data_IF_456054977361
#
_entry.id   IF_456054977361
#
_cell.length_a   1.000
_cell.length_b   1.000
_cell.length_c   1.000
_cell.angle_alpha   90.00
_cell.angle_beta   90.00
_cell.angle_gamma   90.00
#
_symmetry.space_group_name_H-M   'P 1'
#
loop_
_entity.id
_entity.type
_entity.pdbx_description
1 polymer ?
#
# COMPACT_ATOMS: atom_id res chain seq x y z
N UNK A 1 -8.77 -24.97 -15.00
CA UNK A 1 -8.13 -24.48 -13.79
C UNK A 1 -9.07 -25.71 -12.44
N UNK A 2 -9.29 -26.72 -13.16
CA UNK A 2 -9.79 -27.81 -11.80
C UNK A 2 -9.08 -29.01 -11.66
N UNK A 3 -7.84 -28.33 -11.16
CA UNK A 3 -6.72 -29.38 -9.90
C UNK A 3 -6.52 -28.78 -9.11
N UNK A 4 -6.72 -27.59 -8.71
CA UNK A 4 -6.49 -26.71 -7.29
C UNK A 4 -7.77 -26.12 -6.52
N UNK A 5 -9.00 -26.92 -6.25
CA UNK A 5 -9.96 -26.53 -5.78
C UNK A 5 -10.23 -25.70 -4.59
N UNK A 6 -8.70 -25.94 -4.15
CA UNK A 6 -8.82 -24.98 -2.36
C UNK A 6 -7.70 -23.41 -2.67
N UNK A 7 -7.28 -23.60 -4.08
CA UNK A 7 -6.66 -22.18 -4.05
C UNK A 7 -6.82 -21.23 -4.58
N UNK A 8 -7.02 -20.00 -3.58
CA UNK A 8 -7.74 -18.68 -4.02
C UNK A 8 -6.66 -17.89 -5.32
N UNK A 9 -7.24 -17.17 -6.20
CA UNK A 9 -6.27 -16.99 -6.88
C UNK A 9 -7.18 -15.05 -6.80
N UNK A 10 -5.96 -14.21 -6.69
CA UNK A 10 -6.25 -12.86 -6.57
C UNK A 10 -5.53 -12.29 -7.27
N UNK A 11 -5.83 -11.25 -7.85
CA UNK A 11 -4.93 -9.73 -8.17
C UNK A 11 -4.23 -9.03 -7.16
N UNK A 12 -3.62 -8.96 -7.29
CA UNK A 12 -3.07 -7.94 -6.32
C UNK A 12 -2.95 -6.37 -6.05
N UNK A 13 -3.56 -6.36 -4.86
CA UNK A 13 -4.02 -5.47 -4.36
C UNK A 13 -3.28 -3.96 -4.81
N UNK A 14 -2.12 -4.12 -4.08
CA UNK A 14 -0.97 -2.82 -4.61
C UNK A 14 -1.01 -2.13 -5.89
N UNK A 15 -1.58 -3.41 -6.95
CA UNK A 15 -1.60 -3.29 -8.51
C UNK A 15 -2.83 -2.18 -8.71
N UNK A 16 -4.26 -2.80 -8.23
CA UNK A 16 -5.34 -2.19 -8.53
C UNK A 16 -5.22 -0.67 -7.50
N UNK A 17 -4.66 -0.77 -6.52
CA UNK A 17 -4.57 0.56 -6.07
C UNK A 17 -4.27 1.91 -7.11
N UNK A 18 -2.97 1.33 -7.30
CA UNK A 18 -1.79 2.03 -8.18
C UNK A 18 -2.87 2.40 -9.41
N UNK A 19 -3.82 1.34 -10.16
CA UNK A 19 -4.73 1.65 -11.21
C UNK A 19 -5.55 2.64 -10.72
N UNK A 20 -6.46 2.59 -9.52
CA UNK A 20 -7.12 3.51 -9.53
C UNK A 20 -6.35 5.05 -9.57
N UNK A 21 -5.32 5.18 -9.07
CA UNK A 21 -4.73 6.22 -8.66
C UNK A 21 -4.20 6.89 -10.49
N UNK A 22 -3.81 5.73 -11.05
CA UNK A 22 -3.55 6.24 -12.66
C UNK A 22 -5.06 6.62 -13.30
N UNK A 23 -5.75 5.92 -13.32
CA UNK A 23 -7.23 6.70 -13.90
C UNK A 23 -7.85 7.75 -12.63
N UNK A 24 -7.23 7.93 -12.14
CA UNK A 24 -7.69 9.79 -11.28
C UNK A 24 -6.35 10.38 -11.79
N UNK A 25 -5.19 10.12 -11.80
CA UNK A 25 -4.70 11.00 -12.60
C UNK A 25 -4.79 11.31 -14.29
N UNK A 26 -5.50 10.55 -14.99
CA UNK A 26 -5.80 10.50 -15.96
C UNK A 26 -7.33 11.43 -16.68
N UNK A 27 -7.48 12.35 -15.36
CA UNK A 27 -8.91 12.86 -15.29
C UNK A 27 -8.05 14.39 -15.52
N UNK A 28 -8.61 14.62 -16.55
CA UNK A 28 -8.09 15.93 -17.30
C UNK A 28 -7.64 17.26 -16.41
N UNK A 29 -8.20 17.56 -15.85
CA UNK A 29 -7.77 18.84 -14.79
C UNK A 29 -6.68 18.31 -13.78
N UNK A 30 -7.04 17.12 -13.16
CA UNK A 30 -5.92 16.06 -12.33
C UNK A 30 -4.70 16.29 -13.25
N UNK A 31 -4.58 15.82 -14.26
CA UNK A 31 -3.90 15.43 -15.60
C UNK A 31 -2.77 17.38 -15.42
N UNK A 32 -3.72 17.76 -16.09
CA UNK A 32 -2.60 19.21 -16.07
C UNK A 32 -1.96 19.53 -14.93
N UNK A 33 -2.25 19.68 -13.96
CA UNK A 33 -1.49 19.74 -12.18
C UNK A 33 -0.95 19.04 -12.00
N UNK A 34 -0.48 17.37 -12.21
CA UNK A 34 0.37 16.42 -12.25
C UNK A 34 1.93 17.29 -13.56
N UNK A 35 1.26 17.43 -14.62
CA UNK A 35 2.27 18.02 -15.71
C UNK A 35 3.08 18.90 -15.12
N UNK A 36 2.42 20.05 -14.60
CA UNK A 36 2.11 21.47 -13.92
C UNK A 36 3.39 21.16 -12.94
N UNK A 37 3.11 20.12 -11.67
CA UNK A 37 3.68 19.94 -11.12
C UNK A 37 5.70 19.44 -11.22
N UNK A 38 5.12 18.42 -12.27
CA UNK A 38 6.49 17.84 -13.17
C UNK A 38 7.10 19.14 -13.67
N UNK A 39 6.28 19.66 -14.06
CA UNK A 39 7.52 21.36 -14.98
C UNK A 39 8.44 22.37 -13.64
N UNK A 40 7.65 21.99 -12.55
CA UNK A 40 8.50 22.63 -11.34
C UNK A 40 9.39 22.03 -10.86
N UNK A 41 9.02 20.55 -10.27
CA UNK A 41 9.70 19.72 -9.94
C UNK A 41 11.32 19.52 -11.02
N UNK A 42 11.11 19.46 -12.23
CA UNK A 42 12.42 19.09 -13.63
C UNK A 42 13.01 20.66 -13.33
N UNK A 43 12.47 21.92 -13.32
CA UNK A 43 13.16 22.85 -13.05
C UNK A 43 14.04 22.91 -11.95
N UNK A 44 13.33 22.85 -10.80
CA UNK A 44 13.79 23.14 -9.35
C UNK A 44 15.51 21.73 -9.77
N UNK A 45 15.09 20.89 -9.66
CA UNK A 45 16.11 19.61 -9.99
C UNK A 45 17.04 19.87 -10.78
N UNK A 46 16.72 20.27 -12.42
CA UNK A 46 17.06 21.10 -13.47
C UNK A 46 19.06 21.45 -13.17
N UNK A 47 19.03 22.51 -12.12
CA UNK A 47 20.34 22.94 -12.07
C UNK A 47 20.94 22.79 -10.12
N UNK A 48 22.05 23.13 -9.94
CA UNK A 48 22.68 22.76 -8.70
C UNK A 48 22.33 24.22 -7.47
N UNK A 49 22.68 25.05 -8.53
CA UNK A 49 22.01 26.29 -7.79
C UNK A 49 20.64 26.76 -7.19
N UNK A 50 19.35 26.53 -8.14
CA UNK A 50 18.06 26.38 -7.87
C UNK A 50 17.80 25.03 -6.51
N UNK A 51 18.82 23.90 -7.27
CA UNK A 51 18.26 22.73 -5.77
C UNK A 51 18.77 23.29 -4.99
N UNK A 52 20.25 23.40 -4.17
CA UNK A 52 20.15 24.13 -3.36
C UNK A 52 19.46 25.32 -2.61
N UNK A 53 18.98 26.45 -3.59
CA UNK A 53 18.42 27.14 -3.11
C UNK A 53 16.84 27.06 -2.61
N UNK A 54 16.29 25.81 -3.09
CA UNK A 54 14.81 24.55 -2.51
C UNK A 54 15.16 24.44 -1.51
N UNK A 55 16.00 23.53 -1.77
CA UNK A 55 16.60 23.22 0.15
C UNK A 55 16.93 23.40 1.47
N UNK A 56 17.27 25.01 0.76
CA UNK A 56 17.60 25.83 1.79
C UNK A 56 16.08 26.78 2.57
N UNK A 57 15.45 26.82 1.31
CA UNK A 57 13.68 26.94 1.91
C UNK A 57 12.93 25.97 2.39
N UNK A 58 13.38 25.04 2.07
CA UNK A 58 12.35 23.65 2.43
C UNK A 58 13.00 22.90 3.37
N UNK A 59 13.89 23.58 4.37
CA UNK A 59 14.99 22.72 5.68
C UNK A 59 15.56 21.60 5.02
N UNK A 60 15.76 21.42 3.79
CA UNK A 60 16.11 20.39 3.07
C UNK A 60 15.26 18.72 2.88
N UNK A 61 14.21 19.42 2.45
CA UNK A 61 12.91 18.38 2.55
C UNK A 61 13.12 17.80 0.69
N UNK A 62 13.26 17.16 0.12
CA UNK A 62 13.12 16.57 -1.22
C UNK A 62 11.63 16.54 -1.50
N UNK A 63 11.56 17.02 -3.00
CA UNK A 63 9.91 17.43 -3.37
C UNK A 63 9.61 16.08 -4.35
N UNK A 64 10.97 15.25 -4.64
CA UNK A 64 10.31 14.29 -5.77
C UNK A 64 10.97 13.07 -4.72
N UNK A 65 10.17 11.71 -4.75
CA UNK A 65 10.11 10.91 -4.56
C UNK A 65 10.16 9.35 -5.21
N UNK A 66 11.18 9.22 -5.00
CA UNK A 66 11.89 7.93 -6.15
C UNK A 66 11.38 6.60 -5.72
N UNK A 67 11.14 5.79 -6.61
CA UNK A 67 11.13 3.90 -6.43
C UNK A 67 9.93 3.36 -6.18
N UNK A 68 8.47 4.12 -6.26
CA UNK A 68 7.31 3.73 -6.69
C UNK A 68 6.90 3.51 -8.02
N UNK A 69 5.98 2.51 -8.27
CA UNK A 69 5.14 2.94 -9.30
C UNK A 69 5.41 4.80 -9.50
N UNK A 70 4.77 4.79 -11.03
CA UNK A 70 4.83 6.04 -11.87
C UNK A 70 4.25 7.28 -10.95
N UNK A 71 2.13 6.19 -10.66
CA UNK A 71 1.54 7.53 -10.71
C UNK A 71 1.42 7.81 -8.83
N UNK A 72 2.13 7.01 -8.49
CA UNK A 72 1.88 7.24 -7.03
C UNK A 72 3.49 8.04 -6.98
N UNK A 73 4.24 7.98 -7.21
CA UNK A 73 5.73 8.92 -7.70
C UNK A 73 4.95 10.37 -7.92
N UNK A 74 4.34 10.70 -8.57
CA UNK A 74 3.65 11.39 -9.17
C UNK A 74 2.48 12.36 -8.07
N UNK A 75 1.57 11.69 -7.64
CA UNK A 75 0.28 12.32 -7.02
C UNK A 75 1.60 12.42 -5.04
N UNK A 76 2.90 12.06 -4.65
CA UNK A 76 3.96 12.02 -3.40
C UNK A 76 4.57 13.12 -3.75
N UNK A 77 4.94 13.13 -5.07
CA UNK A 77 6.26 14.56 -5.57
C UNK A 77 4.92 15.60 -5.49
N UNK A 78 3.74 15.74 -5.78
CA UNK A 78 2.40 16.78 -5.69
C UNK A 78 2.21 17.10 -4.44
N UNK A 79 1.64 16.18 -3.59
CA UNK A 79 1.98 16.68 -2.13
C UNK A 79 2.88 17.07 -1.70
N UNK A 80 4.13 16.80 -1.65
CA UNK A 80 5.47 17.50 -1.38
C UNK A 80 5.49 18.88 -1.64
N UNK A 81 5.11 19.42 -2.67
CA UNK A 81 4.75 20.36 -3.59
C UNK A 81 4.00 21.03 -2.57
N UNK A 82 2.61 20.62 -2.42
CA UNK A 82 1.71 21.41 -1.45
C UNK A 82 2.44 21.80 -0.34
N UNK A 83 2.66 20.90 0.57
CA UNK A 83 3.01 20.92 1.78
C UNK A 83 4.12 21.93 1.48
N UNK A 84 4.76 22.19 0.31
CA UNK A 84 6.01 23.08 0.35
C UNK A 84 5.42 24.56 -0.16
N UNK A 85 4.02 25.10 -0.12
CA UNK A 85 3.71 26.01 -1.04
C UNK A 85 4.32 27.43 -0.42
N UNK A 86 3.90 27.57 0.68
CA UNK A 86 4.74 28.61 1.20
C UNK A 86 6.16 29.16 1.65
N UNK A 87 6.93 27.72 1.54
CA UNK A 87 8.62 27.69 1.26
C UNK A 87 8.45 28.38 -0.37
N UNK A 88 7.49 27.72 -1.33
CA UNK A 88 8.19 27.80 -2.62
C UNK A 88 8.18 29.10 -3.10
N UNK A 89 6.84 29.31 -2.04
CA UNK A 89 6.60 31.10 -3.04
C UNK A 89 7.50 32.20 -2.45
N UNK A 90 8.12 31.86 -1.02
CA UNK A 90 9.23 32.49 -0.49
C UNK A 90 10.20 32.60 -1.03
N UNK A 91 10.78 31.38 -1.33
CA UNK A 91 11.92 31.31 -2.30
C UNK A 91 11.97 32.02 -3.66
N UNK A 92 10.91 32.18 -4.12
CA UNK A 92 10.72 32.92 -5.57
C UNK A 92 10.81 34.30 -5.31
N UNK A 93 10.30 34.75 -3.96
CA UNK A 93 10.00 35.99 -3.69
C UNK A 93 11.27 36.64 -2.64
N UNK A 94 12.21 35.67 -2.48
CA UNK A 94 13.74 36.33 -1.41
C UNK A 94 13.94 36.90 -2.49
N UNK A 95 15.05 37.82 -1.55
CA UNK A 95 16.34 39.00 -2.45
C UNK A 95 17.29 38.08 -2.99
N UNK A 96 18.04 36.86 -2.65
CA UNK A 96 18.96 36.02 -3.07
C UNK A 96 18.41 35.48 -4.50
N UNK A 97 17.34 35.52 -4.58
CA UNK A 97 16.66 34.79 -5.65
C UNK A 97 16.54 35.86 -6.96
N UNK A 98 15.40 37.03 -6.63
CA UNK A 98 16.08 38.20 -7.23
C UNK A 98 16.67 38.73 -7.75
N UNK A 99 18.00 38.67 -6.80
CA UNK A 99 19.51 39.15 -7.61
C UNK A 99 20.44 37.84 -7.96
N UNK A 100 19.78 36.77 -8.69
CA UNK A 100 20.15 35.70 -9.03
C UNK A 100 20.28 36.22 -11.04
N UNK A 101 20.93 35.20 -11.09
CA UNK A 101 21.18 35.20 -12.89
C UNK A 101 20.19 34.31 -13.51
N UNK A 102 19.62 33.58 -12.63
CA UNK A 102 18.47 32.71 -12.73
C UNK A 102 17.22 33.51 -12.97
N UNK A 103 17.08 34.13 -12.11
CA UNK A 103 15.50 35.18 -11.78
C UNK A 103 15.05 35.74 -13.16
N UNK A 104 16.31 36.01 -14.35
CA UNK A 104 15.82 36.71 -15.61
C UNK A 104 15.53 36.00 -16.14
N UNK A 105 15.41 34.56 -16.95
CA UNK A 105 15.67 33.49 -17.55
C UNK A 105 14.45 33.05 -17.83
N UNK A 106 13.60 33.23 -19.04
CA UNK A 106 12.07 32.82 -19.34
C UNK A 106 11.48 31.62 -18.91
N UNK A 107 12.28 30.73 -18.54
CA UNK A 107 11.94 28.98 -17.87
C UNK A 107 11.31 29.61 -16.65
N UNK A 108 12.60 30.73 -16.11
CA UNK A 108 12.27 30.64 -14.30
C UNK A 108 11.28 31.76 -14.10
N UNK A 109 10.42 32.69 -15.27
CA UNK A 109 9.43 33.21 -14.82
C UNK A 109 8.55 32.98 -15.33
N UNK A 110 8.03 31.67 -16.19
CA UNK A 110 7.06 30.60 -16.51
C UNK A 110 6.88 29.94 -15.06
N UNK A 111 7.87 29.51 -14.09
CA UNK A 111 7.76 29.10 -12.77
C UNK A 111 7.25 29.52 -12.03
N UNK A 112 7.85 30.76 -12.07
CA UNK A 112 7.56 31.60 -11.11
C UNK A 112 6.10 32.20 -11.37
N UNK A 113 5.50 32.35 -12.24
CA UNK A 113 4.51 32.59 -13.05
C UNK A 113 3.04 31.40 -12.35
N UNK A 114 3.48 30.30 -12.39
CA UNK A 114 3.14 29.25 -12.18
C UNK A 114 3.12 28.67 -10.99
N UNK A 115 3.85 29.09 -9.66
CA UNK A 115 4.15 28.75 -8.53
C UNK A 115 2.85 30.17 -7.47
N UNK A 116 3.05 31.17 -8.60
CA UNK A 116 2.16 32.34 -7.80
C UNK A 116 0.65 32.23 -8.22
N UNK A 117 0.13 30.94 -9.47
CA UNK A 117 -1.36 30.96 -10.17
C UNK A 117 -1.76 30.30 -8.74
N UNK A 118 -3.03 30.62 -8.57
CA UNK A 118 -3.93 30.57 -7.62
C UNK A 118 -4.30 29.12 -7.94
N UNK A 119 -5.09 29.02 -9.25
CA UNK A 119 -5.35 27.81 -9.55
C UNK A 119 -4.71 26.86 -9.94
N UNK A 120 -3.74 26.83 -9.71
CA UNK A 120 -2.94 25.53 -9.64
C UNK A 120 -2.79 25.10 -8.29
N UNK A 121 -2.52 25.97 -7.32
CA UNK A 121 -2.82 25.27 -6.03
C UNK A 121 -4.01 24.82 -5.42
N UNK A 122 -5.04 25.52 -5.88
CA UNK A 122 -6.57 24.70 -5.66
C UNK A 122 -6.35 23.71 -6.23
N UNK A 123 -6.28 23.12 -7.54
CA UNK A 123 -6.43 22.09 -8.23
C UNK A 123 -5.58 20.99 -7.66
N UNK A 124 -4.52 21.46 -6.93
CA UNK A 124 -2.89 20.63 -6.30
C UNK A 124 -3.37 19.92 -5.01
N UNK A 125 -4.04 21.16 -3.95
CA UNK A 125 -4.85 20.32 -3.32
C UNK A 125 -5.75 19.28 -3.30
N UNK A 126 -6.58 19.52 -4.08
CA UNK A 126 -7.54 18.49 -4.74
C UNK A 126 -7.24 17.78 -5.22
N UNK A 127 -6.70 17.48 -5.92
CA UNK A 127 -6.23 15.98 -6.30
C UNK A 127 -5.11 15.50 -5.33
N UNK A 128 -4.39 15.75 -4.21
CA UNK A 128 -4.15 15.23 -3.07
C UNK A 128 -5.17 15.06 -2.56
N UNK A 129 -5.71 15.42 -2.21
CA UNK A 129 -7.22 14.72 -1.41
C UNK A 129 -7.70 13.97 -1.92
N UNK A 130 -7.94 13.82 -2.73
CA UNK A 130 -8.58 12.56 -3.69
C UNK A 130 -7.95 11.46 -3.71
N UNK A 131 -6.01 11.67 -3.88
CA UNK A 131 -5.09 10.72 -4.27
C UNK A 131 -4.99 9.86 -2.92
N UNK A 132 -4.83 10.79 -1.40
CA UNK A 132 -4.36 10.69 -0.29
C UNK A 132 -5.24 9.25 0.54
N UNK A 133 -6.51 8.87 0.37
CA UNK A 133 -6.89 7.48 1.54
C UNK A 133 -6.23 6.08 0.39
N UNK A 134 -5.90 6.81 -1.18
CA UNK A 134 -5.47 5.39 -1.84
C UNK A 134 -4.02 5.32 -1.82
N UNK A 135 -3.19 6.19 -0.86
CA UNK A 135 -1.80 6.50 -0.48
C UNK A 135 -1.86 5.89 0.64
N UNK A 136 -2.97 6.63 1.54
CA UNK A 136 -2.85 5.25 2.91
C UNK A 136 -3.37 3.94 2.71
N UNK A 137 -3.96 3.28 1.45
CA UNK A 137 -4.05 1.87 1.45
C UNK A 137 -3.06 1.42 1.15
N UNK A 138 -1.97 2.10 -0.06
CA UNK A 138 -1.04 1.24 -0.74
C UNK A 138 -0.12 1.00 0.26
N UNK A 139 0.26 1.97 1.82
CA UNK A 139 1.26 2.24 2.80
C UNK A 139 0.69 1.05 3.28
N UNK A 140 -0.47 0.11 3.51
CA UNK A 140 -1.65 -0.61 3.95
C UNK A 140 -0.98 -2.11 3.38
N UNK A 141 -0.71 -2.35 2.22
CA UNK A 141 -1.00 -3.66 1.70
C UNK A 141 0.92 -3.67 1.08
N UNK A 142 1.42 -2.42 0.99
CA UNK A 142 2.71 -2.87 0.60
C UNK A 142 3.89 -2.55 2.16
N UNK A 143 2.91 -2.30 3.42
CA UNK A 143 3.46 -2.48 3.98
C UNK A 143 4.11 -4.24 4.44
N UNK A 144 4.37 -4.42 5.95
CA UNK A 144 4.93 -5.29 6.57
C UNK A 144 4.02 -6.00 7.50
N UNK A 145 2.74 -5.21 7.32
CA UNK A 145 1.90 -5.65 8.64
C UNK A 145 0.92 -6.67 7.73
N UNK A 146 -0.14 -7.32 8.20
CA UNK A 146 -1.05 -7.99 7.37
C UNK A 146 -2.53 -7.36 7.02
N UNK A 147 -2.49 -7.16 6.06
CA UNK A 147 -3.37 -6.10 5.59
C UNK A 147 -4.67 -6.75 4.74
N UNK A 148 -4.84 -7.83 4.38
CA UNK A 148 -5.95 -8.68 4.15
C UNK A 148 -7.34 -8.41 4.56
N UNK A 149 -7.11 -8.07 6.37
CA UNK A 149 -8.74 -7.91 6.69
C UNK A 149 -8.95 -6.41 6.66
N UNK A 150 -8.44 -5.52 6.51
CA UNK A 150 -8.50 -4.38 6.36
C UNK A 150 -8.61 -3.19 4.59
N UNK A 151 -8.77 -4.64 3.83
CA UNK A 151 -8.88 -4.01 2.26
C UNK A 151 -9.99 -3.38 1.58
N UNK A 152 -11.42 -3.94 2.25
CA UNK A 152 -12.72 -3.47 2.32
C UNK A 152 -13.05 -2.36 2.99
N UNK A 153 -13.31 -2.15 4.17
CA UNK A 153 -13.06 -1.27 4.72
C UNK A 153 -12.17 0.19 4.17
N UNK A 154 -10.99 -0.43 3.68
CA UNK A 154 -9.99 0.69 3.44
C UNK A 154 -10.58 1.34 2.08
N UNK A 155 -10.97 0.59 1.04
CA UNK A 155 -11.44 1.60 -0.23
C UNK A 155 -13.16 2.26 0.37
N UNK A 156 -13.87 1.44 1.03
CA UNK A 156 -14.74 1.98 2.05
C UNK A 156 -14.69 3.65 2.68
N UNK A 157 -13.71 3.69 3.44
CA UNK A 157 -13.21 4.59 4.48
C UNK A 157 -12.55 5.72 3.11
N UNK A 158 -11.95 5.32 1.94
CA UNK A 158 -11.56 6.04 0.39
C UNK A 158 -12.52 6.58 0.27
N UNK A 159 -14.16 6.43 -0.42
CA UNK A 159 -14.78 6.79 -0.83
C UNK A 159 -15.81 7.77 0.09
N UNK A 160 -15.94 7.39 1.30
CA UNK A 160 -16.28 8.50 2.46
C UNK A 160 -15.66 9.45 2.55
N UNK A 161 -14.43 9.25 2.42
CA UNK A 161 -13.06 10.44 2.72
C UNK A 161 -12.96 11.44 1.04
N UNK A 162 -13.48 10.89 0.11
CA UNK A 162 -13.99 11.69 -0.90
C UNK A 162 -15.26 12.69 -1.18
N UNK A 163 -15.78 11.86 -0.61
CA UNK A 163 -17.73 12.30 -0.32
C UNK A 163 -17.57 13.57 0.76
N UNK A 164 -16.71 13.31 1.67
CA UNK A 164 -16.68 14.50 2.70
C UNK A 164 -16.16 15.85 2.22
N UNK A 165 -14.75 15.50 1.62
CA UNK A 165 -13.75 16.68 0.60
C UNK A 165 -15.06 17.15 0.03
N UNK A 166 -16.11 17.00 -0.87
CA UNK A 166 -17.06 17.12 -1.63
C UNK A 166 -18.10 17.65 -0.74
N UNK A 167 -18.08 17.69 0.85
CA UNK A 167 -19.16 17.83 1.18
C UNK A 167 -20.56 17.34 0.71
N UNK A 168 -20.68 15.96 0.36
CA UNK A 168 -22.11 15.48 0.05
C UNK A 168 -22.32 15.68 -1.11
N UNK A 169 -22.10 16.62 -2.11
CA UNK A 169 -22.00 16.93 -3.85
C UNK A 169 -21.62 15.82 -4.17
N UNK A 170 -22.99 14.82 -4.72
CA UNK A 170 -23.05 14.00 -5.66
C UNK A 170 -22.25 14.00 -7.07
N UNK A 171 -22.58 15.05 -7.42
CA UNK A 171 -22.37 15.39 -9.03
C UNK A 171 -20.62 15.29 -8.92
N UNK A 172 -19.96 15.58 -8.09
CA UNK A 172 -18.47 15.95 -8.19
C UNK A 172 -18.08 14.78 -7.41
N UNK A 173 -17.83 13.94 -6.92
CA UNK A 173 -17.58 12.69 -6.56
C UNK A 173 -18.18 11.31 -7.26
N UNK A 174 -19.12 11.09 -7.82
CA UNK A 174 -19.53 10.32 -8.62
C UNK A 174 -18.77 9.86 -9.87
N UNK A 175 -18.26 10.38 -10.74
CA UNK A 175 -17.17 10.04 -11.36
C UNK A 175 -16.12 9.50 -11.10
N UNK A 176 -15.70 9.70 -9.33
CA UNK A 176 -14.29 9.29 -9.09
C UNK A 176 -14.91 7.72 -8.23
N UNK A 177 -16.01 7.78 -7.74
CA UNK A 177 -16.47 6.75 -7.53
C UNK A 177 -16.56 5.61 -8.45
N UNK A 178 -17.10 5.82 -9.38
CA UNK A 178 -17.16 4.94 -10.76
C UNK A 178 -15.99 4.71 -11.06
N UNK A 179 -14.36 5.35 -11.44
CA UNK A 179 -13.13 4.69 -11.28
C UNK A 179 -13.16 3.59 -9.95
N UNK A 180 -13.43 3.65 -9.14
CA UNK A 180 -12.76 3.09 -7.42
C UNK A 180 -13.84 2.01 -7.70
N UNK A 181 -15.25 1.82 -7.90
CA UNK A 181 -16.16 0.84 -8.44
C UNK A 181 -15.53 -0.50 -9.77
N UNK A 182 -15.46 0.43 -10.55
CA UNK A 182 -14.96 -0.67 -11.63
C UNK A 182 -13.86 -0.69 -11.85
N UNK A 183 -12.36 -0.61 -10.97
CA UNK A 183 -11.06 -0.68 -10.63
C UNK A 183 -11.18 -2.23 -9.64
N UNK A 184 -11.93 -2.12 -8.68
CA UNK A 184 -12.13 -2.67 -7.40
C UNK A 184 -13.15 -4.06 -7.91
N UNK A 185 -14.07 -3.80 -8.49
CA UNK A 185 -15.23 -4.87 -8.92
C UNK A 185 -14.47 -5.96 -10.07
N UNK A 186 -13.48 -5.45 -11.08
CA UNK A 186 -12.88 -5.80 -11.62
C UNK A 186 -12.11 -6.90 -11.45
N UNK A 187 -10.72 -5.74 -10.16
CA UNK A 187 -9.98 -7.16 -10.03
C UNK A 187 -9.49 -7.01 -8.67
N UNK A 188 -10.29 -6.76 -7.69
CA UNK A 188 -9.93 -7.29 -5.84
C UNK A 188 -11.38 -7.60 -5.15
N UNK A 189 -12.55 -7.29 -5.73
CA UNK A 189 -13.70 -7.42 -5.24
C UNK A 189 -13.68 -9.92 -5.51
N UNK A 190 -13.12 -10.12 -4.53
CA UNK A 190 -12.58 -11.70 -4.34
C UNK A 190 -13.76 -12.14 -3.26
N UNK A 191 -14.12 -13.48 -3.32
CA UNK A 191 -14.54 -14.18 -1.78
C UNK A 191 -13.33 -13.65 -0.69
N UNK A 192 -12.34 -13.88 -1.07
CA UNK A 192 -11.16 -14.01 -0.28
C UNK A 192 -11.18 -12.86 0.51
N UNK A 193 -10.93 -11.45 0.01
CA UNK A 193 -10.94 -10.31 0.45
C UNK A 193 -12.50 -9.63 1.10
N UNK A 194 -13.37 -10.36 0.68
CA UNK A 194 -14.85 -9.70 1.39
C UNK A 194 -14.41 -11.28 2.86
N UNK A 195 -14.47 -12.31 2.43
CA UNK A 195 -14.27 -13.32 3.93
C UNK A 195 -13.08 -12.58 4.83
N UNK A 196 -11.97 -12.22 4.42
CA UNK A 196 -11.20 -11.13 4.73
C UNK A 196 -11.86 -9.69 6.05
N UNK A 197 -12.50 -9.30 5.70
CA UNK A 197 -13.34 -8.52 6.17
C UNK A 197 -14.38 -9.06 7.02
N UNK A 198 -15.11 -9.88 6.71
CA UNK A 198 -16.19 -10.07 7.47
C UNK A 198 -15.63 -11.28 8.52
N UNK A 199 -14.07 -11.59 8.65
CA UNK A 199 -13.40 -12.35 9.27
C UNK A 199 -12.59 -11.54 10.65
N UNK A 200 -12.68 -10.34 10.21
CA UNK A 200 -11.97 -8.99 10.99
C UNK A 200 -12.53 -8.39 12.09
N UNK A 201 -12.39 -8.84 13.15
CA UNK A 201 -13.22 -8.19 14.65
C UNK A 201 -13.57 -7.05 14.71
N UNK A 202 -12.20 -5.91 14.47
CA UNK A 202 -12.54 -4.41 14.57
C UNK A 202 -13.26 -3.98 13.15
N UNK A 203 -13.72 -4.76 12.26
CA UNK A 203 -14.45 -4.07 11.27
C UNK A 203 -15.81 -4.68 11.59
N UNK A 204 -15.59 -6.09 11.48
CA UNK A 204 -17.00 -6.85 11.30
C UNK A 204 -18.35 -6.43 12.83
N UNK A 205 -17.81 -6.32 14.25
CA UNK A 205 -18.49 -5.42 15.29
C UNK A 205 -18.51 -4.12 15.15
N UNK A 206 -17.58 -3.52 14.51
CA UNK A 206 -18.56 -2.11 14.23
C UNK A 206 -19.46 -1.48 13.57
N UNK A 207 -20.25 -1.49 14.37
CA UNK A 207 -21.40 -0.43 14.47
C UNK A 207 -21.70 0.40 13.16
N UNK A 208 -20.53 1.56 12.62
CA UNK A 208 -20.56 1.97 12.09
C UNK A 208 -20.24 1.63 10.55
N UNK A 209 -19.73 -0.25 10.73
CA UNK A 209 -19.58 -0.24 9.13
C UNK A 209 -20.69 -1.44 8.64
N UNK A 210 -21.33 -1.43 7.68
CA UNK A 210 -21.93 -2.69 7.06
C UNK A 210 -21.74 -3.28 6.37
N UNK A 211 -22.16 -4.70 6.87
CA UNK A 211 -22.12 -6.02 6.14
C UNK A 211 -22.75 -5.74 5.23
N UNK A 212 -22.59 -5.72 4.10
CA UNK A 212 -23.49 -5.75 2.73
C UNK A 212 -23.47 -6.89 2.40
N UNK A 213 -24.90 -7.50 1.15
CA UNK A 213 -24.79 -8.98 0.64
C UNK A 213 -23.62 -9.09 0.08
N UNK A 214 -22.46 -8.63 -0.51
CA UNK A 214 -21.17 -8.78 -1.21
C UNK A 214 -20.44 -9.52 -0.29
N UNK A 215 -20.41 -8.83 0.90
CA UNK A 215 -19.55 -9.47 1.88
C UNK A 215 -19.99 -10.72 2.62
N UNK A 216 -21.01 -10.74 2.55
CA UNK A 216 -21.86 -12.02 2.79
C UNK A 216 -21.79 -13.39 1.86
N UNK A 217 -22.00 -12.82 0.86
CA UNK A 217 -22.06 -13.98 -0.48
C UNK A 217 -20.43 -14.57 -0.33
N UNK A 218 -19.68 -13.22 -0.92
CA UNK A 218 -17.95 -13.91 -0.54
C UNK A 218 -17.58 -14.22 0.34
N UNK A 219 -17.92 -13.98 1.72
CA UNK A 219 -17.30 -14.90 2.94
C UNK A 219 -17.98 -16.28 2.86
N UNK A 220 -19.36 -16.54 2.49
CA UNK A 220 -19.75 -18.30 2.15
C UNK A 220 -18.71 -18.89 1.07
N UNK A 221 -18.83 -18.06 0.44
CA UNK A 221 -18.14 -19.01 -1.11
C UNK A 221 -16.45 -18.74 -0.62
N UNK A 222 -15.75 -18.27 0.17
CA UNK A 222 -14.15 -18.54 1.03
C UNK A 222 -14.39 -19.53 1.86
N UNK A 223 -15.27 -19.67 2.44
CA UNK A 223 -16.34 -20.67 3.56
C UNK A 223 -16.19 -22.42 2.75
N UNK A 224 -16.48 -21.93 1.78
CA UNK A 224 -17.03 -23.30 1.40
C UNK A 224 -15.43 -23.73 0.40
N UNK A 225 -14.29 -23.01 0.02
CA UNK A 225 -13.55 -22.85 -0.21
C UNK A 225 -12.50 -23.88 0.41
N UNK A 226 -12.34 -23.08 1.32
CA UNK A 226 -11.31 -23.51 2.67
C UNK A 226 -11.79 -24.82 4.03
N UNK A 227 -13.25 -24.90 3.03
CA UNK A 227 -13.61 -26.31 3.52
C UNK A 227 -12.86 -27.59 2.57
N UNK A 228 -12.26 -28.23 3.63
CA UNK A 228 -11.22 -29.41 2.54
C UNK A 228 -12.22 -30.76 2.68
N UNK A 229 -13.21 -30.69 3.91
CA UNK A 229 -13.73 -31.85 4.09
C UNK A 229 -15.35 -31.58 4.43
N UNK A 230 -16.13 -32.88 3.98
CA UNK A 230 -17.32 -32.41 4.59
C UNK A 230 -17.64 -32.08 6.04
N UNK A 231 -16.97 -32.48 6.58
CA UNK A 231 -17.47 -31.91 8.59
C UNK A 231 -16.43 -31.11 8.22
N UNK A 232 -15.67 -30.09 7.42
CA UNK A 232 -14.83 -28.93 7.55
C UNK A 232 -16.36 -28.00 7.32
N UNK A 233 -17.12 -28.44 6.41
CA UNK A 233 -18.54 -27.72 6.00
C UNK A 233 -19.21 -27.64 7.09
N UNK A 234 -19.93 -28.71 7.74
CA UNK A 234 -20.22 -28.47 8.95
C UNK A 234 -20.22 -28.02 10.23
N UNK A 235 -19.22 -28.10 10.41
CA UNK A 235 -18.51 -27.88 11.79
C UNK A 235 -18.45 -25.81 11.37
N UNK A 236 -17.55 -25.56 10.38
CA UNK A 236 -17.81 -23.86 9.85
C UNK A 236 -19.52 -23.74 9.87
N UNK A 237 -20.28 -24.18 9.89
CA UNK A 237 -21.86 -24.14 9.81
C UNK A 237 -22.76 -24.17 11.06
N UNK A 238 -21.88 -24.50 11.69
CA UNK A 238 -22.10 -24.54 13.24
C UNK A 238 -21.24 -23.50 14.24
N UNK A 239 -20.36 -23.20 13.61
CA UNK A 239 -18.96 -22.52 14.29
C UNK A 239 -19.29 -20.34 13.85
N UNK A 240 -19.83 -20.83 12.74
CA UNK A 240 -20.48 -19.69 12.30
C UNK A 240 -21.44 -18.82 12.83
N UNK A 241 -22.56 -19.40 13.44
CA UNK A 241 -23.38 -18.35 14.35
C UNK A 241 -22.27 -17.85 15.83
N UNK A 242 -22.14 -18.74 16.32
CA UNK A 242 -21.08 -18.57 17.49
C UNK A 242 -20.53 -17.15 16.98
N UNK A 243 -19.33 -16.96 16.23
CA UNK A 243 -18.78 -15.90 15.96
C UNK A 243 -19.88 -14.50 15.71
N UNK A 244 -20.66 -14.81 14.71
CA UNK A 244 -21.62 -13.40 14.74
C UNK A 244 -22.45 -12.80 16.03
N UNK A 245 -22.55 -13.92 16.43
CA UNK A 245 -22.94 -13.80 17.92
C UNK A 245 -22.42 -13.42 19.36
N UNK A 246 -21.21 -13.05 18.77
CA UNK A 246 -19.90 -13.12 20.04
C UNK A 246 -20.27 -14.13 21.06
N UNK A 247 -20.63 -15.37 20.84
CA UNK A 247 -21.01 -15.89 21.93
C UNK A 247 -19.46 -16.87 22.44
N UNK A 248 -19.83 -17.36 23.65
CA UNK A 248 -18.60 -17.68 24.43
C UNK A 248 -17.65 -17.18 24.48
N UNK A 249 -16.45 -17.78 24.27
CA UNK A 249 -14.69 -16.88 24.66
C UNK A 249 -14.72 -15.57 23.57
N UNK A 250 -15.30 -15.31 22.41
CA UNK A 250 -15.36 -14.39 21.62
C UNK A 250 -16.13 -13.06 22.17
N UNK A 251 -17.45 -13.35 22.91
CA UNK A 251 -17.70 -11.97 23.89
C UNK A 251 -17.10 -11.95 25.09
N UNK A 252 -16.44 -12.43 25.24
CA UNK A 252 -15.07 -11.78 27.08
C UNK A 252 -14.92 -10.51 26.78
N UNK A 253 -15.24 -9.81 28.59
CA UNK A 253 -14.91 -8.29 28.31
C UNK A 253 -13.09 -8.33 27.66
N UNK A 254 -12.53 -9.49 27.87
CA UNK A 254 -10.99 -8.99 26.76
C UNK A 254 -11.43 -9.72 25.78
N UNK A 255 -12.02 -10.38 25.12
CA UNK A 255 -12.17 -10.59 23.41
C UNK A 255 -12.65 -8.91 22.95
N UNK A 256 -13.61 -8.75 23.90
CA UNK A 256 -14.06 -7.24 22.91
C UNK A 256 -12.95 -6.01 23.23
N UNK A 257 -12.89 -5.72 23.83
CA UNK A 257 -11.61 -4.73 23.98
C UNK A 257 -10.27 -5.83 22.96
N UNK A 258 -10.19 -6.50 22.86
CA UNK A 258 -9.19 -6.95 22.25
C UNK A 258 -9.32 -6.65 20.12
N UNK A 259 -10.67 -6.18 19.90
CA UNK A 259 -10.83 -6.33 18.56
C UNK A 259 -10.25 -5.90 17.78
N UNK A 260 -9.61 -4.49 18.69
CA UNK A 260 -9.25 -3.06 18.09
C UNK A 260 -7.87 -2.83 18.60
N UNK A 261 -7.46 -3.71 19.88
CA UNK A 261 -6.16 -4.10 20.31
C UNK A 261 -4.99 -4.68 19.52
N UNK A 262 -5.65 -5.31 19.52
CA UNK A 262 -5.05 -7.15 18.72
C UNK A 262 -4.71 -6.86 17.15
N UNK A 263 -4.04 -7.75 16.17
CA UNK A 263 -4.16 -7.60 15.09
C UNK A 263 -5.24 -8.73 14.79
N UNK A 264 -5.55 -8.59 13.72
CA UNK A 264 -7.08 -9.90 14.03
C UNK A 264 -6.85 -11.34 13.64
N UNK A 265 -5.53 -11.52 12.93
CA UNK A 265 -4.81 -13.11 13.36
C UNK A 265 -4.61 -12.95 14.95
N UNK A 266 -3.99 -12.33 15.69
CA UNK A 266 -3.78 -12.29 17.18
C UNK A 266 -5.08 -12.78 17.81
N UNK A 267 -5.90 -11.92 17.86
CA UNK A 267 -7.21 -11.94 17.98
C UNK A 267 -7.67 -13.25 17.70
N UNK A 268 -7.68 -13.80 16.52
CA UNK A 268 -8.34 -14.98 16.53
C UNK A 268 -7.61 -16.24 17.40
N UNK A 269 -6.47 -16.15 16.92
CA UNK A 269 -5.81 -17.62 18.21
C UNK A 269 -5.66 -16.99 19.38
N UNK A 270 -5.98 -15.76 19.97
CA UNK A 270 -6.28 -15.74 21.15
C UNK A 270 -7.59 -15.88 22.05
N UNK A 271 -8.66 -15.79 21.14
CA UNK A 271 -10.31 -16.14 21.77
C UNK A 271 -10.60 -16.88 20.41
N UNK A 272 -10.52 -17.52 19.63
CA UNK A 272 -11.36 -18.46 18.70
C UNK A 272 -11.16 -19.97 19.25
N UNK A 273 -10.42 -20.09 20.36
CA UNK A 273 -10.26 -21.94 20.42
C UNK A 273 -11.96 -22.59 20.50
N UNK A 274 -12.98 -21.79 21.08
CA UNK A 274 -14.11 -22.79 20.82
C UNK A 274 -15.10 -22.60 19.56
N UNK A 275 -14.38 -22.10 18.71
CA UNK A 275 -14.48 -22.23 16.84
C UNK A 275 -13.60 -22.84 16.24
N UNK A 276 -12.75 -23.70 16.63
CA UNK A 276 -11.54 -23.96 15.97
C UNK A 276 -11.27 -24.05 14.41
N UNK A 277 -12.49 -24.76 13.86
CA UNK A 277 -12.44 -24.40 12.69
C UNK A 277 -12.44 -23.23 11.54
N UNK A 278 -13.29 -22.10 11.94
CA UNK A 278 -13.55 -21.09 11.42
C UNK A 278 -12.43 -20.12 12.42
N UNK A 279 -11.94 -20.27 12.92
CA UNK A 279 -10.62 -20.23 13.43
C UNK A 279 -9.33 -20.35 12.85
N UNK A 280 -8.88 -21.16 12.00
CA UNK A 280 -8.06 -22.11 11.05
C UNK A 280 -8.21 -21.24 10.11
N UNK A 281 -9.56 -21.32 9.77
CA UNK A 281 -9.65 -20.80 8.50
C UNK A 281 -9.60 -19.39 8.41
N UNK A 282 -9.81 -18.16 9.43
CA UNK A 282 -9.32 -16.98 10.03
C UNK A 282 -8.29 -16.73 9.73
N UNK A 283 -7.74 -17.29 10.12
CA UNK A 283 -5.79 -16.76 10.22
C UNK A 283 -5.43 -17.38 9.21
N UNK A 284 -5.61 -17.91 8.63
CA UNK A 284 -5.20 -18.08 7.19
C UNK A 284 -5.56 -17.64 5.84
N UNK A 285 -6.43 -17.02 6.06
CA UNK A 285 -7.38 -15.71 5.23
C UNK A 285 -6.34 -14.45 5.82
N UNK A 286 -6.56 -14.11 6.94
CA UNK A 286 -6.48 -13.04 7.23
C UNK A 286 -4.92 -12.58 6.96
N UNK A 287 -3.88 -14.01 7.01
CA UNK A 287 -2.24 -13.69 7.64
C UNK A 287 -2.13 -13.55 5.39
N UNK A 288 -2.95 -13.49 4.34
CA UNK A 288 -2.39 -13.53 3.33
C UNK A 288 -1.97 -12.29 2.83
N UNK A 289 -0.73 -12.46 1.87
CA UNK A 289 -0.54 -10.91 1.52
C UNK A 289 -1.30 -10.27 0.62
N UNK A 290 -0.83 -8.99 0.28
CA UNK A 290 -2.06 -8.21 -0.01
C UNK A 290 -1.20 -7.68 -1.57
N UNK A 291 0.50 -8.01 -1.24
CA UNK A 291 1.19 -6.74 -2.40
C UNK A 291 1.90 -8.10 -3.27
N UNK A 292 2.47 -7.89 -4.32
CA UNK A 292 3.88 -8.89 -5.44
C UNK A 292 4.58 -7.70 -4.93
N UNK A 293 4.43 -6.42 -4.24
CA UNK A 293 5.94 -5.47 -4.48
C UNK A 293 6.93 -6.10 -3.91
N UNK A 294 6.76 -6.74 -3.09
CA UNK A 294 7.55 -7.56 -2.03
C UNK A 294 8.56 -8.34 -2.51
N UNK A 295 8.26 -9.06 -3.65
CA UNK A 295 9.07 -9.58 -4.17
C UNK A 295 9.72 -9.20 -5.02
N UNK A 296 9.56 -7.65 -5.70
CA UNK A 296 10.33 -6.71 -6.58
C UNK A 296 11.23 -5.90 -5.99
N UNK A 297 10.96 -6.43 -4.47
CA UNK A 297 12.19 -5.17 -3.57
C UNK A 297 13.48 -6.12 -3.08
N UNK A 298 13.30 -7.81 -3.02
CA UNK A 298 14.69 -8.46 -3.34
C UNK A 298 14.97 -8.53 -4.51
N UNK A 299 14.22 -8.66 -5.44
CA UNK A 299 14.44 -9.14 -7.15
C UNK A 299 15.55 -8.54 -7.81
N UNK A 300 16.03 -6.82 -7.49
CA UNK A 300 16.71 -6.26 -7.84
C UNK A 300 18.30 -6.99 -7.70
N UNK A 301 18.53 -7.55 -6.04
CA UNK A 301 19.14 -7.77 -5.67
C UNK A 301 19.84 -9.19 -6.16
N UNK A 302 18.67 -9.79 -6.77
CA UNK A 302 18.96 -10.99 -7.57
C UNK A 302 18.91 -11.11 -9.44
N UNK A 303 18.57 -9.54 -9.96
CA UNK A 303 18.60 -9.71 -11.16
C UNK A 303 20.29 -9.77 -12.05
N UNK A 304 20.84 -9.37 -10.97
CA UNK A 304 22.32 -9.54 -11.39
C UNK A 304 23.00 -11.10 -11.33
N UNK A 305 22.52 -12.03 -10.77
CA UNK A 305 22.33 -13.30 -11.31
C UNK A 305 21.57 -13.94 -11.93
N UNK A 306 20.51 -13.33 -12.39
CA UNK A 306 19.70 -13.36 -13.41
C UNK A 306 19.88 -13.29 -14.87
N UNK A 307 21.19 -12.60 -14.95
CA UNK A 307 21.43 -11.97 -16.50
C UNK A 307 22.87 -12.82 -17.25
N UNK A 308 22.97 -14.05 -16.13
CA UNK A 308 23.85 -15.11 -17.03
C UNK A 308 23.26 -16.11 -17.47
N UNK A 309 23.79 -16.36 -18.62
CA UNK A 309 22.92 -18.06 -19.22
C UNK A 309 22.97 -19.32 -18.35
N UNK A 310 21.67 -19.69 -18.59
CA UNK A 310 21.01 -20.54 -17.65
C UNK A 310 21.55 -21.79 -17.83
N UNK A 311 22.47 -22.88 -17.15
CA UNK A 311 21.69 -24.29 -16.75
C UNK A 311 21.02 -24.24 -15.54
N UNK A 312 20.29 -25.67 -15.63
CA UNK A 312 19.53 -26.13 -14.89
C UNK A 312 19.72 -26.18 -13.21
N UNK A 313 21.45 -26.50 -13.14
CA UNK A 313 21.89 -26.28 -11.35
C UNK A 313 22.00 -24.46 -11.02
N UNK A 314 22.06 -23.45 -11.76
CA UNK A 314 22.04 -22.45 -11.74
C UNK A 314 20.69 -21.98 -11.48
N UNK A 315 19.96 -22.15 -11.83
CA UNK A 315 18.67 -21.79 -11.85
C UNK A 315 17.92 -22.65 -10.21
N UNK A 316 18.31 -23.83 -9.74
CA UNK A 316 18.24 -24.34 -8.52
C UNK A 316 19.15 -23.86 -7.53
N UNK A 317 20.25 -23.46 -7.52
CA UNK A 317 21.17 -22.18 -6.72
C UNK A 317 20.01 -21.41 -6.81
N UNK A 318 19.65 -20.25 -7.51
CA UNK A 318 19.25 -19.26 -7.49
C UNK A 318 17.73 -19.30 -6.37
N UNK A 319 16.88 -20.25 -6.98
CA UNK A 319 15.59 -20.66 -5.97
C UNK A 319 16.04 -20.68 -4.65
N UNK A 320 17.21 -21.55 -4.08
CA UNK A 320 18.05 -21.84 -3.16
C UNK A 320 17.98 -20.31 -2.18
N UNK A 321 18.56 -19.77 -2.85
CA UNK A 321 18.92 -18.20 -2.39
C UNK A 321 18.58 -17.39 -2.15
N UNK A 322 17.35 -17.75 -2.84
CA UNK A 322 15.88 -16.60 -3.18
C UNK A 322 15.09 -16.70 -1.69
N UNK A 323 14.75 -18.47 -1.28
CA UNK A 323 14.39 -19.14 0.01
C UNK A 323 15.18 -18.39 1.05
N UNK A 324 16.32 -19.18 0.84
CA UNK A 324 17.11 -18.62 2.28
C UNK A 324 16.57 -16.85 2.83
N UNK A 325 17.54 -16.29 1.94
CA UNK A 325 16.91 -14.77 1.64
C UNK A 325 15.51 -14.12 1.91
N UNK A 326 14.66 -15.07 1.80
CA UNK A 326 13.01 -14.58 2.36
C UNK A 326 13.08 -14.60 3.43
N UNK A 327 13.67 -16.07 3.91
CA UNK A 327 13.03 -16.78 5.29
C UNK A 327 14.22 -15.53 6.38
N UNK A 328 15.53 -15.57 6.27
CA UNK A 328 16.13 -14.38 6.79
C UNK A 328 15.32 -13.20 7.15
N UNK A 329 15.01 -12.50 5.86
CA UNK A 329 14.54 -11.39 6.01
C UNK A 329 13.22 -11.56 6.84
N UNK A 330 12.49 -11.98 6.22
CA UNK A 330 11.02 -12.61 7.55
C UNK A 330 11.80 -12.78 8.73
N UNK A 331 12.57 -13.79 9.27
CA UNK A 331 13.15 -13.33 10.66
C UNK A 331 13.42 -11.74 11.26
N UNK A 332 14.02 -11.61 9.97
CA UNK A 332 14.58 -9.72 11.01
C UNK A 332 13.23 -9.27 11.35
N UNK A 333 12.73 -8.90 10.04
CA UNK A 333 11.28 -8.57 10.40
C UNK A 333 10.36 -8.73 12.19
N UNK A 334 10.23 -10.18 12.18
CA UNK A 334 9.80 -10.68 13.45
C UNK A 334 10.45 -10.48 14.76
N UNK A 335 12.04 -10.18 14.21
CA UNK A 335 12.62 -9.54 15.38
C UNK A 335 12.69 -8.16 16.11
N UNK A 336 12.50 -7.22 14.86
CA UNK A 336 12.25 -5.89 14.93
C UNK A 336 11.07 -5.23 15.30
N UNK A 337 10.16 -6.31 15.51
CA UNK A 337 8.87 -6.37 16.15
C UNK A 337 8.62 -6.70 17.68
N UNK A 338 9.88 -7.09 17.59
CA UNK A 338 9.45 -7.75 18.96
C UNK A 338 8.25 -9.11 19.05
N UNK A 339 8.29 -9.56 17.66
CA UNK A 339 7.26 -10.71 18.03
C UNK A 339 5.71 -10.65 17.84
N UNK A 340 5.59 -9.64 17.55
CA UNK A 340 3.63 -9.22 18.24
C UNK A 340 3.60 -8.29 16.13
N UNK A 341 2.31 -8.84 16.05
CA UNK A 341 1.73 -7.99 15.44
C UNK A 341 0.95 -6.73 15.53
N UNK A 342 0.86 -5.69 15.31
CA UNK A 342 0.10 -4.57 15.66
C UNK A 342 -1.09 -4.29 15.02
N UNK A 343 -2.25 -3.70 15.24
CA UNK A 343 -3.28 -3.76 14.51
C UNK A 343 -2.76 -2.63 13.76
N UNK A 344 -3.37 -1.94 12.58
CA UNK A 344 -3.54 -1.00 11.75
C UNK A 344 -4.59 -0.25 11.63
N UNK A 345 -4.15 0.64 12.20
CA UNK A 345 -4.68 2.05 12.36
C UNK A 345 -5.15 2.78 11.44
N UNK A 346 -6.08 3.42 10.48
CA UNK A 346 -6.03 3.76 8.81
C UNK A 346 -5.71 5.29 9.19
N UNK A 347 -6.17 5.53 10.20
CA UNK A 347 -6.01 7.29 10.64
C UNK A 347 -5.03 7.57 11.29
N UNK A 348 -3.96 6.51 11.78
CA UNK A 348 -2.75 6.48 12.05
C UNK A 348 -1.85 6.88 11.16
N UNK A 349 -1.95 6.59 9.89
CA UNK A 349 -0.72 6.15 8.81
C UNK A 349 -0.50 7.48 7.92
N UNK A 350 0.92 7.74 8.45
CA UNK A 350 1.77 8.76 8.23
C UNK A 350 2.09 8.47 6.10
N UNK A 351 1.44 9.47 5.56
CA UNK A 351 1.77 9.28 3.81
C UNK A 351 3.11 9.69 3.82
N UNK A 352 3.67 10.36 4.54
CA UNK A 352 4.72 11.76 4.58
C UNK A 352 6.07 10.38 5.19
N UNK A 353 6.00 9.94 5.70
CA UNK A 353 7.13 8.70 6.29
C UNK A 353 8.10 8.11 4.97
N UNK A 354 9.20 7.94 4.86
CA UNK A 354 9.85 7.13 4.00
C UNK A 354 9.55 5.71 3.68
N UNK A 355 8.98 5.38 2.36
CA UNK A 355 8.64 4.09 1.52
C UNK A 355 9.61 3.45 2.10
N UNK A 356 9.77 2.21 2.27
CA UNK A 356 10.21 1.16 2.90
C UNK A 356 11.31 0.82 1.13
N UNK A 357 10.65 1.07 0.40
CA UNK A 357 11.26 1.11 -1.15
C UNK A 357 12.15 2.12 -1.54
N UNK A 358 12.25 3.21 -0.65
CA UNK A 358 12.70 4.89 -0.81
C UNK A 358 14.39 4.90 -0.14
N UNK A 359 14.29 3.77 1.01
CA UNK A 359 15.96 3.08 2.07
C UNK A 359 16.65 2.45 0.89
N UNK A 360 17.56 3.16 0.93
CA UNK A 360 19.05 2.59 0.11
C UNK A 360 19.15 1.09 0.76
N UNK A 361 19.21 0.37 0.26
CA UNK A 361 20.05 -0.83 0.63
C UNK A 361 21.12 -1.22 1.45
N UNK A 362 21.65 0.24 1.75
CA UNK A 362 22.75 0.79 2.37
C UNK A 362 22.20 0.52 3.95
N UNK A 363 21.63 0.32 4.61
CA UNK A 363 21.30 0.38 6.14
C UNK A 363 20.69 -1.44 6.10
N UNK A 364 21.42 -2.21 5.72
CA UNK A 364 20.94 -3.46 5.82
C UNK A 364 20.50 -3.94 6.93
N UNK A 365 19.50 -4.50 6.72
CA UNK A 365 18.54 -5.43 7.77
C UNK A 365 19.36 -6.37 7.65
N UNK A 366 19.90 -6.99 6.64
CA UNK A 366 20.73 -8.38 6.53
C UNK A 366 22.10 -8.01 6.08
N UNK A 367 23.22 -8.32 6.50
CA UNK A 367 24.23 -8.24 5.76
C UNK A 367 24.30 -9.18 4.67
N UNK A 368 24.39 -8.58 3.81
CA UNK A 368 24.39 -9.22 2.05
C UNK A 368 25.40 -9.83 1.37
N UNK A 369 26.32 -9.57 2.33
CA UNK A 369 28.06 -9.91 1.81
C UNK A 369 28.06 -11.26 1.77
N UNK A 370 26.94 -12.22 2.16
CA UNK A 370 26.82 -13.98 1.83
C UNK A 370 27.00 -14.07 0.33
N UNK A 371 25.98 -13.02 -0.08
CA UNK A 371 26.07 -13.46 -1.62
C UNK A 371 26.83 -13.12 -2.52
N UNK A 372 28.20 -12.05 -2.04
CA UNK A 372 29.17 -12.26 -2.81
C UNK A 372 29.99 -13.23 -2.27
N UNK A 373 29.82 -13.73 -1.34
CA UNK A 373 31.01 -15.07 -0.83
C UNK A 373 31.20 -16.37 -1.72
N UNK A 374 29.59 -16.21 -2.23
CA UNK A 374 29.60 -17.28 -3.05
C UNK A 374 30.17 -17.68 -4.44
N UNK A 375 31.11 -18.90 -4.50
CA UNK A 375 31.85 -18.70 -5.85
C UNK A 375 31.40 -19.52 -6.87
N UNK A 376 31.43 -18.10 -7.82
CA UNK A 376 30.62 -18.16 -9.27
C UNK A 376 31.56 -18.87 -10.36
N UNK A 377 32.15 -19.96 -10.09
CA UNK A 377 33.17 -20.96 -10.35
C UNK A 377 32.53 -22.59 -10.37
N UNK A 378 31.74 -22.94 -11.81
CA UNK A 378 31.65 -24.39 -12.07
C UNK A 378 32.30 -24.16 -13.56
N UNK A 379 33.53 -23.34 -13.63
CA UNK A 379 34.27 -23.97 -15.25
C UNK A 379 34.50 -25.51 -14.67
N UNK A 380 33.62 -26.53 -15.00
CA UNK A 380 34.28 -27.74 -15.55
C UNK A 380 34.90 -27.82 -16.59
N UNK A 381 36.03 -27.62 -16.71
CA UNK A 381 36.92 -27.69 -17.98
C UNK A 381 37.03 -29.05 -18.24
N UNK A 382 36.88 -29.65 -19.19
CA UNK A 382 36.68 -30.55 -20.56
C UNK A 382 36.74 -32.01 -20.25
#
# INVERSE_FOLDING_TARGET
MVKYNSLFWSPCASCCIDKILEDIGNIDWVNTVLEEAKTITRYLYGQSWTLNMMRKFTGGKELIRPRISRYVTYFLSLRSIVIQEDNLKHMFSHTDWLSSMYSKHPEAQAIKSLIYLDRFWKYAHEAVSLAEPFVKILRIVDGDMPAMGYMYEGIERAKVSIKVYYKGVEEKYMSIWSIIDRRWNVHLNSSLHAAAAFLNPSTFYNPNFKIDLTVRNGFQEAMLKMAITDNDKMEITKECPVYIGAQGALGTQFAIMGRTINAPGDWWAGYGYEIPTLQRAAMRILSQPCSSHWCRWNWTTFESLHNKKRNKAELEKLNDLVFVHCNLWLQTIFQSRGGKSKPIIFDEIDVISEWPSELDPSTPLLDDSWLDSIPLDSTISP
#
